data_IF_191855877869
#
_entry.id   IF_191855877869
#
_cell.length_a   1.000
_cell.length_b   1.000
_cell.length_c   1.000
_cell.angle_alpha   90.00
_cell.angle_beta   90.00
_cell.angle_gamma   90.00
#
_symmetry.space_group_name_H-M   'P 1'
#
loop_
_entity.id
_entity.type
_entity.pdbx_description
1 polymer ?
#
# COMPACT_ATOMS: atom_id res chain seq x y z
N UNK A 1 -13.60 -8.40 4.04
CA UNK A 1 -14.66 -8.82 5.27
C UNK A 1 -15.33 -7.73 5.63
N UNK A 2 -14.65 -7.02 6.04
CA UNK A 2 -14.96 -5.27 6.09
C UNK A 2 -15.63 -4.44 5.16
N UNK A 3 -15.03 -4.61 4.00
CA UNK A 3 -15.81 -3.74 2.67
C UNK A 3 -17.72 -4.58 2.94
N UNK A 4 -17.44 -5.69 3.08
CA UNK A 4 -18.87 -6.53 2.54
C UNK A 4 -19.81 -6.41 4.18
N UNK A 5 -19.33 -6.44 5.19
CA UNK A 5 -20.06 -6.17 6.19
C UNK A 5 -20.46 -4.75 6.20
N UNK A 6 -19.61 -3.33 6.04
CA UNK A 6 -19.80 -2.33 5.35
C UNK A 6 -20.93 -2.13 4.75
N UNK A 7 -21.28 -2.90 3.82
CA UNK A 7 -22.16 -2.06 2.58
C UNK A 7 -23.25 -2.70 3.20
N UNK A 8 -23.38 -4.28 3.84
CA UNK A 8 -24.28 -4.82 4.26
C UNK A 8 -24.55 -3.44 5.72
N UNK A 9 -24.05 -3.12 6.57
CA UNK A 9 -24.91 -2.05 7.51
C UNK A 9 -25.02 -0.76 7.11
N UNK A 10 -25.05 -0.36 5.63
CA UNK A 10 -24.76 0.82 5.17
C UNK A 10 -26.72 0.75 4.47
N UNK A 11 -26.95 -0.91 3.90
CA UNK A 11 -27.88 -1.25 2.94
C UNK A 11 -29.09 -1.48 4.30
N UNK A 12 -28.59 -2.03 5.03
CA UNK A 12 -29.46 -2.71 6.34
C UNK A 12 -29.78 -1.29 7.26
N UNK A 13 -29.31 0.05 7.18
CA UNK A 13 -29.33 1.23 8.32
C UNK A 13 -30.61 1.63 8.68
N UNK A 14 -31.22 0.94 10.04
CA UNK A 14 -32.51 1.67 9.88
C UNK A 14 -33.03 3.44 9.71
N UNK A 15 -34.04 3.49 9.17
CA UNK A 15 -34.59 4.90 8.69
C UNK A 15 -34.74 6.03 10.17
N UNK A 16 -34.96 5.09 11.59
CA UNK A 16 -35.52 5.72 11.98
C UNK A 16 -34.51 6.12 13.10
N UNK A 17 -32.84 5.70 12.95
CA UNK A 17 -31.81 5.99 13.64
C UNK A 17 -31.74 7.25 14.59
N UNK A 18 -31.90 7.47 15.79
CA UNK A 18 -31.38 8.85 16.30
C UNK A 18 -30.63 9.45 15.76
N UNK A 19 -30.11 10.54 15.83
CA UNK A 19 -29.32 11.31 15.08
C UNK A 19 -27.40 10.33 15.91
N UNK A 20 -27.60 10.32 17.06
CA UNK A 20 -26.19 9.97 17.68
C UNK A 20 -25.99 8.61 18.28
N UNK A 21 -26.85 7.63 17.60
CA UNK A 21 -26.72 5.91 17.75
C UNK A 21 -25.58 5.41 16.14
N UNK A 22 -24.95 4.78 17.47
CA UNK A 22 -24.31 3.59 15.80
C UNK A 22 -24.79 2.49 15.61
N UNK A 23 -25.25 1.95 14.06
CA UNK A 23 -25.84 0.76 13.97
C UNK A 23 -24.36 0.21 13.82
N UNK A 24 -24.84 -1.85 14.06
CA UNK A 24 -23.18 -2.03 13.98
C UNK A 24 -23.90 -3.74 13.56
N UNK A 25 -22.41 -4.35 13.91
CA UNK A 25 -22.57 -5.82 13.63
C UNK A 25 -21.26 -6.46 14.21
N UNK A 26 -21.37 -7.98 14.37
CA UNK A 26 -20.40 -8.51 14.88
C UNK A 26 -19.22 -9.28 13.94
N UNK A 27 -17.89 -8.95 13.81
CA UNK A 27 -17.03 -9.51 12.97
C UNK A 27 -16.56 -10.74 13.10
N UNK A 28 -16.86 -11.62 13.57
CA UNK A 28 -16.62 -13.40 14.45
C UNK A 28 -16.47 -13.46 15.77
N UNK A 29 -16.08 -15.10 16.09
CA UNK A 29 -16.26 -15.34 16.99
C UNK A 29 -14.98 -15.66 18.18
N UNK A 30 -14.15 -15.75 16.88
CA UNK A 30 -12.63 -16.08 17.44
C UNK A 30 -11.46 -14.56 18.30
N UNK A 31 -11.52 -13.73 17.99
CA UNK A 31 -11.60 -12.18 18.32
C UNK A 31 -11.81 -11.41 19.43
N UNK A 32 -11.20 -11.28 20.57
CA UNK A 32 -12.02 -10.34 21.44
C UNK A 32 -12.89 -9.31 19.93
N UNK A 33 -14.10 -9.04 21.37
CA UNK A 33 -15.31 -8.90 20.13
C UNK A 33 -15.17 -7.64 19.74
N UNK A 34 -14.69 -8.26 17.87
CA UNK A 34 -14.63 -6.69 17.52
C UNK A 34 -15.88 -6.42 16.67
N UNK A 35 -16.26 -5.20 16.43
CA UNK A 35 -17.49 -4.76 15.98
C UNK A 35 -17.42 -3.51 14.90
N UNK A 36 -18.11 -3.94 13.22
CA UNK A 36 -18.16 -3.46 12.72
C UNK A 36 -19.48 -2.00 13.17
N UNK A 37 -19.41 -0.63 13.23
CA UNK A 37 -20.60 0.26 13.25
C UNK A 37 -19.93 1.31 12.22
N UNK A 38 -21.71 1.88 12.04
CA UNK A 38 -21.68 2.94 11.27
C UNK A 38 -22.29 4.17 12.14
N UNK A 39 -22.38 5.29 11.64
CA UNK A 39 -22.98 6.41 12.42
C UNK A 39 -24.07 7.02 11.29
N UNK A 40 -24.81 8.33 11.90
CA UNK A 40 -25.88 8.68 10.97
C UNK A 40 -25.47 9.49 9.22
N UNK A 41 -23.90 9.49 9.91
CA UNK A 41 -23.39 9.93 8.11
C UNK A 41 -22.73 8.36 7.49
N UNK A 42 -23.14 7.66 8.04
CA UNK A 42 -22.90 6.19 7.73
C UNK A 42 -21.28 6.53 7.44
N UNK A 43 -20.24 6.71 8.50
CA UNK A 43 -19.18 6.78 8.42
C UNK A 43 -18.68 5.76 9.34
N UNK A 44 -18.39 4.52 9.07
CA UNK A 44 -17.86 3.53 9.58
C UNK A 44 -16.71 3.40 10.77
N UNK A 45 -16.70 2.59 11.92
CA UNK A 45 -15.80 2.70 12.92
C UNK A 45 -15.63 1.05 13.23
N UNK A 46 -14.27 0.85 13.40
CA UNK A 46 -14.11 -0.55 14.59
C UNK A 46 -14.30 -0.28 15.78
N UNK A 47 -15.05 -0.65 16.44
CA UNK A 47 -15.35 -0.81 17.80
C UNK A 47 -14.20 -2.30 18.58
N UNK A 48 -13.18 -1.99 19.68
CA UNK A 48 -12.67 -3.04 20.52
C UNK A 48 -12.90 -2.99 21.67
N UNK A 49 -13.53 -4.11 21.69
CA UNK A 49 -13.79 -3.84 23.40
C UNK A 49 -13.12 -4.68 24.10
N UNK A 50 -12.93 -3.30 25.74
CA UNK A 50 -11.78 -2.55 26.52
C UNK A 50 -11.81 -2.79 27.65
N UNK A 51 -11.18 -3.27 29.03
CA UNK A 51 -11.43 -2.90 30.06
C UNK A 51 -10.91 -1.18 30.26
N UNK A 52 -11.64 -0.36 31.56
CA UNK A 52 -11.81 0.69 31.68
C UNK A 52 -10.53 1.26 32.41
N UNK A 53 -9.51 0.39 31.84
CA UNK A 53 -8.21 0.86 32.81
C UNK A 53 -7.42 2.07 32.05
N UNK A 54 -7.35 2.08 30.84
CA UNK A 54 -6.56 2.46 30.04
C UNK A 54 -6.78 4.31 29.52
N UNK A 55 -6.52 5.28 30.33
CA UNK A 55 -6.51 6.63 30.22
C UNK A 55 -5.55 6.84 29.44
N UNK A 56 -6.02 7.04 27.55
CA UNK A 56 -4.89 7.28 26.95
C UNK A 56 -5.41 8.45 26.06
N UNK A 57 -5.05 9.71 25.80
CA UNK A 57 -5.77 10.83 24.69
C UNK A 57 -6.16 10.60 23.67
N UNK A 58 -7.12 10.88 22.84
CA UNK A 58 -7.85 10.66 21.59
C UNK A 58 -6.84 10.93 20.66
N UNK A 59 -6.98 10.63 19.28
CA UNK A 59 -6.53 10.75 18.41
C UNK A 59 -7.40 11.40 17.38
N UNK A 60 -6.98 12.64 17.08
CA UNK A 60 -8.20 13.09 15.59
C UNK A 60 -7.27 13.29 14.75
N UNK A 61 -7.44 13.13 13.28
CA UNK A 61 -6.46 13.23 12.62
C UNK A 61 -7.63 13.00 10.95
N UNK A 62 -7.14 13.79 10.07
CA UNK A 62 -7.90 14.51 9.30
C UNK A 62 -8.83 12.91 8.69
N UNK A 63 -8.48 11.83 8.18
CA UNK A 63 -8.81 10.27 7.72
C UNK A 63 -9.22 9.51 8.79
N UNK A 64 -8.45 9.45 10.04
CA UNK A 64 -8.71 8.74 10.76
C UNK A 64 -8.72 9.22 12.15
N UNK A 65 -9.72 8.58 13.24
CA UNK A 65 -10.00 9.48 14.72
C UNK A 65 -9.81 7.92 15.10
N UNK A 66 -9.32 8.06 16.86
CA UNK A 66 -9.28 7.06 17.76
C UNK A 66 -10.01 7.39 19.05
N UNK A 67 -10.99 7.31 19.69
CA UNK A 67 -11.00 7.23 20.77
C UNK A 67 -11.08 6.01 22.01
N UNK A 68 -10.32 6.34 22.64
CA UNK A 68 -9.95 5.08 23.61
C UNK A 68 -10.69 5.05 24.74
N UNK A 69 -11.16 4.22 25.31
CA UNK A 69 -12.01 3.84 26.27
C UNK A 69 -12.98 5.08 26.41
N UNK A 70 -13.93 4.58 25.77
CA UNK A 70 -15.33 5.41 25.44
C UNK A 70 -16.63 4.26 25.98
N UNK A 71 -16.97 4.78 26.63
CA UNK A 71 -18.58 4.06 26.78
C UNK A 71 -19.36 4.09 25.66
N UNK A 72 -19.71 3.50 24.92
CA UNK A 72 -20.25 3.59 23.93
C UNK A 72 -21.50 2.30 23.65
N UNK A 73 -23.14 2.91 23.49
CA UNK A 73 -23.80 1.80 23.31
C UNK A 73 -24.32 2.05 21.77
N UNK A 74 -24.99 1.00 20.98
CA UNK A 74 -25.07 0.72 19.89
C UNK A 74 -25.98 -0.60 19.17
N UNK A 75 -27.05 -0.25 18.49
CA UNK A 75 -28.09 -0.70 17.83
C UNK A 75 -27.12 -1.96 17.01
N UNK A 76 -27.74 -3.76 17.40
CA UNK A 76 -27.02 -4.51 16.15
C UNK A 76 -28.31 -4.82 15.06
N UNK A 77 -27.83 -5.54 14.20
CA UNK A 77 -28.54 -6.14 12.79
C UNK A 77 -29.64 -7.08 13.27
N UNK A 78 -29.13 -7.74 14.54
CA UNK A 78 -29.92 -8.45 15.64
C UNK A 78 -30.97 -7.29 15.99
N UNK A 79 -31.02 -6.47 16.25
CA UNK A 79 -31.80 -5.17 16.68
C UNK A 79 -31.64 -5.45 18.32
N UNK A 80 -30.69 -6.20 19.16
CA UNK A 80 -30.18 -5.50 20.38
C UNK A 80 -29.65 -4.27 20.29
N UNK A 81 -29.56 -4.58 21.74
CA UNK A 81 -28.78 -2.87 22.18
C UNK A 81 -27.25 -3.79 22.49
N UNK A 82 -26.12 -3.06 22.33
CA UNK A 82 -25.09 -3.39 22.79
C UNK A 82 -24.58 -1.88 23.42
N UNK A 83 -23.82 -2.30 24.88
CA UNK A 83 -22.98 -1.54 25.76
C UNK A 83 -22.03 -1.38 26.11
N UNK A 84 -21.06 -1.01 26.30
CA UNK A 84 -19.95 -1.90 27.20
C UNK A 84 -18.69 -0.37 27.08
N UNK A 85 -17.37 -0.36 27.02
CA UNK A 85 -16.34 0.38 26.56
C UNK A 85 -15.07 -0.21 26.00
N UNK A 86 -15.19 0.60 24.81
CA UNK A 86 -14.64 0.36 23.61
C UNK A 86 -13.54 1.52 23.33
N UNK A 87 -12.12 0.54 22.57
CA UNK A 87 -11.81 2.01 21.87
C UNK A 87 -12.11 1.87 20.26
N UNK A 88 -12.45 3.30 19.96
CA UNK A 88 -13.29 3.47 18.49
C UNK A 88 -12.32 3.89 17.51
N UNK A 89 -11.92 2.86 16.49
CA UNK A 89 -11.34 3.70 15.41
C UNK A 89 -12.33 4.00 14.26
N UNK A 90 -12.38 4.95 14.57
CA UNK A 90 -13.63 6.00 13.42
C UNK A 90 -12.86 6.27 12.00
N UNK A 91 -13.57 5.76 10.97
CA UNK A 91 -12.58 6.69 9.69
C UNK A 91 -13.57 7.71 9.02
N UNK A 92 -12.83 8.93 8.95
CA UNK A 92 -13.73 10.20 8.23
C UNK A 92 -13.53 10.48 7.21
N UNK A 93 -13.23 9.32 5.98
CA UNK A 93 -13.38 9.39 4.98
C UNK A 93 -14.09 8.29 4.26
N UNK A 94 -15.46 8.31 3.99
CA UNK A 94 -16.78 7.51 3.29
C UNK A 94 -16.43 6.98 1.93
N UNK A 95 -14.99 7.56 0.54
CA UNK A 95 -15.32 7.23 -0.42
C UNK A 95 -15.11 5.66 -0.33
N UNK A 96 -15.70 4.82 -1.05
CA UNK A 96 -15.62 3.55 -1.57
C UNK A 96 -14.06 2.91 -1.67
N UNK A 97 -13.52 3.11 -2.61
CA UNK A 97 -11.90 3.41 -2.86
C UNK A 97 -10.89 3.05 -2.32
N UNK A 98 -11.21 4.34 -1.11
CA UNK A 98 -10.07 4.94 -0.13
C UNK A 98 -10.82 3.49 1.08
N UNK A 99 -11.89 3.07 1.17
CA UNK A 99 -12.75 2.46 2.34
C UNK A 99 -12.08 0.98 1.88
N UNK A 100 -11.60 0.66 0.67
CA UNK A 100 -11.78 -0.65 0.25
C UNK A 100 -10.17 -1.09 0.53
N UNK A 101 -8.71 0.00 0.28
CA UNK A 101 -7.50 0.11 1.02
C UNK A 101 -7.41 0.08 2.29
N UNK A 102 -8.11 0.58 2.88
CA UNK A 102 -7.93 0.69 4.81
C UNK A 102 -8.54 -0.37 5.20
N UNK A 103 -9.82 -1.06 4.79
CA UNK A 103 -10.72 -2.00 5.42
C UNK A 103 -9.77 -3.18 4.96
N UNK A 104 -9.14 -3.65 3.87
CA UNK A 104 -7.76 -4.73 3.47
C UNK A 104 -6.65 -4.28 4.56
N UNK A 105 -6.45 -3.15 4.81
CA UNK A 105 -5.01 -3.24 5.81
C UNK A 105 -5.45 -3.29 7.49
N UNK A 106 -7.09 -2.69 7.37
CA UNK A 106 -7.23 -2.92 9.37
C UNK A 106 -7.32 -4.70 8.91
N UNK A 107 -8.13 -5.24 8.41
CA UNK A 107 -8.38 -6.59 8.05
C UNK A 107 -7.02 -7.34 8.89
N UNK A 108 -5.82 -6.77 7.54
CA UNK A 108 -4.46 -7.68 7.88
C UNK A 108 -3.90 -7.45 9.21
N UNK A 109 -4.33 -6.40 9.52
CA UNK A 109 -3.57 -5.99 11.04
C UNK A 109 -4.53 -6.42 12.33
N UNK A 110 -5.76 -6.08 12.13
CA UNK A 110 -6.30 -6.50 13.72
C UNK A 110 -7.35 -7.46 13.68
N UNK A 111 -7.59 -8.08 12.30
CA UNK A 111 -8.21 -9.52 12.23
C UNK A 111 -7.23 -10.81 11.49
N UNK A 112 -6.95 -10.96 12.97
CA UNK A 112 -6.59 -12.10 12.96
C UNK A 112 -6.65 -13.26 14.02
N UNK A 113 -7.07 -14.72 13.84
CA UNK A 113 -7.20 -15.22 15.03
C UNK A 113 -6.68 -15.54 16.00
N UNK A 114 -6.94 -15.68 16.77
CA UNK A 114 -6.30 -16.24 17.99
C UNK A 114 -5.53 -14.59 18.50
N UNK A 115 -5.51 -13.50 18.41
CA UNK A 115 -4.60 -12.37 18.71
C UNK A 115 -5.81 -11.34 19.54
N UNK A 116 -5.38 -10.85 20.52
CA UNK A 116 -6.36 -9.71 21.10
C UNK A 116 -5.22 -8.32 20.62
N UNK A 117 -5.61 -7.46 20.50
CA UNK A 117 -4.23 -6.17 20.66
C UNK A 117 -5.18 -5.17 22.13
N UNK A 118 -4.09 -4.92 22.93
CA UNK A 118 -4.14 -4.05 23.72
C UNK A 118 -4.35 -2.32 22.97
N UNK A 119 -4.83 -1.65 24.18
CA UNK A 119 -4.95 -0.25 23.14
C UNK A 119 -3.70 0.71 23.56
N UNK A 120 -2.69 0.03 23.28
CA UNK A 120 -1.33 0.75 23.20
C UNK A 120 -1.07 0.26 21.87
N UNK A 121 -1.15 -1.27 21.39
CA UNK A 121 -0.46 -1.45 20.19
C UNK A 121 -1.86 -0.88 19.42
N UNK A 122 -3.21 -1.15 19.58
CA UNK A 122 -4.45 -0.16 18.94
C UNK A 122 -3.96 1.33 18.00
N UNK A 123 -3.38 1.95 19.17
CA UNK A 123 -2.76 3.27 19.04
C UNK A 123 -1.48 3.48 18.34
N UNK A 124 -0.93 2.77 18.47
CA UNK A 124 0.86 2.72 17.73
C UNK A 124 -0.13 2.10 16.33
N UNK A 125 -0.54 1.30 16.20
CA UNK A 125 -0.62 0.74 14.35
C UNK A 125 -1.80 2.04 13.54
N UNK A 126 -2.62 2.57 14.76
CA UNK A 126 -3.99 3.31 13.94
C UNK A 126 -3.14 5.19 14.07
N UNK A 127 -2.25 5.27 14.69
CA UNK A 127 -0.90 6.64 14.95
C UNK A 127 -0.12 6.38 13.08
N UNK A 128 0.13 4.92 12.85
CA UNK A 128 1.17 4.25 11.92
C UNK A 128 0.46 4.23 10.77
N UNK A 129 -0.86 4.24 10.46
CA UNK A 129 -1.84 4.06 9.41
C UNK A 129 -2.27 5.90 9.22
N UNK A 130 -2.58 6.16 10.21
CA UNK A 130 -3.39 7.81 10.17
C UNK A 130 -2.06 7.83 9.18
N UNK A 131 -0.74 8.40 9.82
CA UNK A 131 0.30 9.02 9.34
C UNK A 131 0.26 8.43 7.76
N UNK A 132 0.23 6.96 7.50
CA UNK A 132 0.35 7.23 6.45
C UNK A 132 -1.14 8.03 5.53
N UNK A 133 -2.44 7.94 5.76
CA UNK A 133 -3.28 8.76 5.35
C UNK A 133 -2.54 9.99 5.20
N UNK A 134 -2.26 11.22 6.08
CA UNK A 134 -2.18 12.40 6.49
C UNK A 134 -1.16 12.87 5.65
N UNK A 135 -0.22 12.22 5.16
CA UNK A 135 1.51 12.61 3.96
C UNK A 135 1.28 11.75 2.90
N UNK A 136 0.39 11.13 2.66
CA UNK A 136 0.19 10.56 0.89
C UNK A 136 -0.12 11.65 0.21
N UNK A 137 0.32 12.70 -0.79
CA UNK A 137 0.13 12.65 -1.88
C UNK A 137 0.39 11.52 -3.17
N UNK A 138 -0.31 11.57 -4.20
CA UNK A 138 -0.46 10.92 -5.15
C UNK A 138 -0.53 11.97 -6.47
N UNK A 139 0.15 11.55 -7.00
CA UNK A 139 0.66 12.11 -8.55
C UNK A 139 0.27 10.86 -9.74
N UNK A 140 -0.14 11.00 -10.72
CA UNK A 140 -0.40 10.05 -11.45
C UNK A 140 0.79 8.81 -11.83
N UNK A 141 2.00 9.74 -11.78
CA UNK A 141 3.64 9.38 -11.82
C UNK A 141 3.85 7.98 -10.82
N UNK A 142 3.46 8.19 -9.53
CA UNK A 142 3.44 7.65 -8.70
C UNK A 142 2.51 6.39 -8.73
N UNK A 143 1.45 6.57 -8.88
CA UNK A 143 0.79 5.39 -9.59
C UNK A 143 1.62 4.41 -10.63
N UNK A 144 1.92 4.78 -11.96
CA UNK A 144 2.52 4.27 -12.70
C UNK A 144 3.95 3.54 -12.81
N UNK A 145 4.49 4.47 -11.28
CA UNK A 145 5.80 3.84 -10.78
C UNK A 145 5.51 2.70 -9.60
N UNK A 146 4.70 2.34 -9.27
CA UNK A 146 3.91 2.00 -7.89
C UNK A 146 3.39 0.41 -9.18
N UNK A 147 2.76 0.65 -10.12
CA UNK A 147 1.68 -0.49 -11.26
C UNK A 147 3.19 -1.06 -11.95
N UNK A 148 4.37 -0.06 -12.17
CA UNK A 148 5.57 -1.35 -12.59
C UNK A 148 6.13 -2.19 -11.48
N UNK A 149 6.37 -1.45 -10.61
CA UNK A 149 7.21 -2.58 -9.21
C UNK A 149 6.21 -3.57 -8.95
N UNK A 150 4.87 -3.13 -9.42
CA UNK A 150 4.17 -4.82 -8.81
C UNK A 150 3.98 -5.58 -9.40
N UNK A 151 4.20 -5.04 -10.75
CA UNK A 151 4.31 -5.75 -12.23
C UNK A 151 5.83 -6.78 -12.25
N UNK A 152 6.94 -5.82 -11.82
CA UNK A 152 7.78 -6.72 -11.72
C UNK A 152 8.35 -7.79 -10.16
N UNK A 153 7.22 -7.68 -9.16
CA UNK A 153 7.16 -7.90 -8.31
C UNK A 153 6.31 -9.81 -8.61
N UNK A 154 5.12 -9.29 -9.56
CA UNK A 154 4.17 -10.88 -9.70
C UNK A 154 5.03 -11.42 -10.75
N UNK A 155 6.70 -11.21 -11.27
CA UNK A 155 7.65 -12.38 -11.85
C UNK A 155 7.86 -13.34 -10.48
N UNK A 156 8.18 -12.85 -9.63
CA UNK A 156 8.61 -13.54 -7.89
C UNK A 156 8.78 -14.96 -8.36
N UNK A 157 9.20 -15.97 -8.43
CA UNK A 157 8.99 -17.48 -7.91
C UNK A 157 8.45 -17.39 -6.72
N UNK A 158 9.22 -16.91 -5.62
CA UNK A 158 8.38 -16.83 -4.11
C UNK A 158 8.41 -15.33 -3.48
N UNK A 159 7.34 -14.87 -3.62
CA UNK A 159 6.66 -13.76 -3.34
C UNK A 159 7.09 -13.19 -2.33
N UNK A 160 6.66 -14.18 -1.45
CA UNK A 160 7.07 -13.87 0.34
C UNK A 160 8.46 -13.52 0.87
N UNK A 161 9.41 -14.19 -0.43
CA UNK A 161 10.66 -14.10 0.08
C UNK A 161 11.32 -12.63 -0.73
N UNK A 162 10.92 -12.14 -1.51
CA UNK A 162 11.35 -11.21 -2.88
C UNK A 162 10.39 -9.71 -1.88
N UNK A 163 9.40 -9.97 -1.40
CA UNK A 163 8.49 -8.39 -0.54
C UNK A 163 9.28 -8.19 0.28
N UNK A 164 10.29 -9.15 1.03
CA UNK A 164 11.11 -8.80 2.36
C UNK A 164 12.11 -8.05 2.02
N UNK A 165 12.68 -7.71 0.65
CA UNK A 165 13.44 -7.09 -0.21
C UNK A 165 13.19 -5.43 -1.04
N UNK A 166 11.47 -5.74 -0.80
CA UNK A 166 11.05 -4.63 -1.27
C UNK A 166 11.31 -3.25 -0.25
N UNK A 167 11.82 -1.94 -0.64
CA UNK A 167 11.94 -0.97 0.07
C UNK A 167 11.07 -0.05 0.13
N UNK A 168 10.77 0.46 1.74
CA UNK A 168 9.99 0.67 2.34
C UNK A 168 10.33 2.35 2.87
N UNK A 169 10.88 3.19 1.85
CA UNK A 169 11.24 4.58 1.80
C UNK A 169 11.37 5.56 0.53
N UNK A 170 10.86 6.28 0.58
CA UNK A 170 10.58 7.48 -0.28
C UNK A 170 12.30 7.98 -0.94
N UNK A 171 12.95 7.39 0.10
CA UNK A 171 14.06 8.02 0.36
C UNK A 171 15.12 6.77 -0.50
N UNK A 172 14.67 5.52 0.05
CA UNK A 172 15.21 4.10 -0.85
C UNK A 172 15.89 4.68 -2.36
N UNK A 173 17.58 4.74 -2.61
CA UNK A 173 17.44 4.77 -4.05
C UNK A 173 17.24 3.75 -4.88
N UNK A 174 16.99 2.36 -4.61
CA UNK A 174 16.27 1.18 -5.34
C UNK A 174 15.13 0.79 -5.01
N UNK A 175 14.19 0.54 -5.74
CA UNK A 175 13.20 -0.25 -5.29
C UNK A 175 13.17 -1.83 -4.76
N UNK A 176 14.36 -2.42 -4.85
CA UNK A 176 14.56 -3.91 -3.92
C UNK A 176 16.27 -3.65 -3.71
N UNK A 177 16.34 -3.91 -2.45
CA UNK A 177 17.81 -4.54 -2.63
C UNK A 177 17.96 -5.43 -2.00
N UNK A 178 18.52 -6.19 -2.18
CA UNK A 178 18.55 -7.71 -2.75
C UNK A 178 19.99 -8.52 -1.68
N UNK A 179 20.56 -9.54 -1.41
CA UNK A 179 21.91 -9.57 -0.68
C UNK A 179 23.03 -9.24 -1.81
N UNK A 180 22.99 -9.39 -2.99
CA UNK A 180 23.77 -9.54 -4.36
C UNK A 180 23.84 -8.15 -5.30
N UNK A 181 22.82 -7.73 -5.26
CA UNK A 181 22.33 -6.80 -6.30
C UNK A 181 21.09 -6.19 -5.76
N UNK A 182 21.14 -4.80 -6.27
CA UNK A 182 19.49 -4.07 -6.31
C UNK A 182 18.99 -3.80 -7.40
N UNK A 183 17.58 -3.85 -7.45
CA UNK A 183 16.99 -3.39 -8.93
C UNK A 183 16.54 -2.35 -8.93
N UNK A 184 16.46 -1.43 -9.39
CA UNK A 184 15.37 -0.44 -9.45
C UNK A 184 14.61 -0.57 -10.77
N UNK A 185 13.04 -0.37 -10.61
CA UNK A 185 11.95 -0.39 -11.53
C UNK A 185 12.01 1.02 -12.25
N UNK A 186 11.95 1.04 -13.95
CA UNK A 186 11.54 2.20 -14.15
C UNK A 186 10.55 2.20 -15.28
N UNK A 187 9.41 2.59 -15.00
CA UNK A 187 8.13 2.84 -15.75
C UNK A 187 7.84 4.04 -16.56
N UNK A 188 7.04 3.88 -18.05
CA UNK A 188 6.67 5.24 -18.44
C UNK A 188 5.63 4.82 -19.19
N UNK A 189 4.75 5.57 -19.69
CA UNK A 189 3.82 5.66 -20.97
C UNK A 189 4.17 6.36 -21.74
N UNK A 190 4.85 6.71 -21.43
CA UNK A 190 5.99 7.29 -23.31
C UNK A 190 6.14 6.68 -24.35
N UNK A 191 5.67 7.19 -25.55
CA UNK A 191 6.33 6.53 -26.69
C UNK A 191 7.77 5.71 -26.80
N UNK A 192 8.87 6.96 -25.52
CA UNK A 192 10.14 6.51 -26.14
C UNK A 192 10.35 6.24 -24.58
N UNK A 193 11.87 5.38 -24.56
CA UNK A 193 12.09 4.32 -23.09
C UNK A 193 12.50 5.69 -22.33
N UNK A 194 12.38 6.45 -22.12
CA UNK A 194 12.94 7.94 -21.17
C UNK A 194 12.51 7.78 -20.17
N UNK A 195 13.12 7.98 -19.19
CA UNK A 195 13.04 8.16 -17.56
C UNK A 195 14.11 8.62 -16.93
N UNK A 196 13.46 8.88 -15.94
CA UNK A 196 14.37 10.56 -15.24
C UNK A 196 15.12 9.08 -13.66
N UNK A 197 16.14 9.12 -13.76
CA UNK A 197 17.23 9.10 -12.93
C UNK A 197 17.86 10.06 -11.89
N UNK A 198 18.49 9.66 -10.61
CA UNK A 198 19.63 10.17 -10.22
C UNK A 198 20.64 9.41 -10.10
N UNK A 199 22.16 10.32 -10.17
CA UNK A 199 22.94 9.71 -10.65
C UNK A 199 23.78 8.75 -9.84
N UNK A 200 22.84 8.75 -8.59
CA UNK A 200 23.31 7.50 -7.36
C UNK A 200 22.63 6.22 -8.05
N UNK A 201 21.97 5.86 -9.06
CA UNK A 201 21.14 4.95 -8.80
C UNK A 201 21.88 4.51 -10.27
N UNK A 202 22.34 5.28 -11.30
CA UNK A 202 23.44 4.50 -11.87
C UNK A 202 25.05 3.91 -12.00
N UNK A 203 25.34 4.92 -10.97
CA UNK A 203 26.75 4.57 -10.34
C UNK A 203 26.86 4.38 -8.88
N UNK A 204 25.90 3.81 -8.29
CA UNK A 204 26.07 3.38 -6.98
C UNK A 204 27.89 4.01 -6.36
N UNK A 205 27.64 4.14 -5.56
CA UNK A 205 28.87 3.89 -4.19
C UNK A 205 29.34 2.89 -4.01
N UNK A 206 30.05 2.41 -4.45
CA UNK A 206 31.10 0.73 -3.78
C UNK A 206 30.63 -0.38 -4.99
N UNK A 207 31.09 -1.52 -4.86
CA UNK A 207 30.93 -2.89 -5.52
C UNK A 207 29.87 -3.50 -5.68
N UNK A 208 28.61 -2.76 -5.92
CA UNK A 208 27.51 -3.23 -6.03
C UNK A 208 26.46 -3.13 -7.17
N UNK A 209 26.24 -4.78 -7.68
CA UNK A 209 25.42 -4.42 -8.74
C UNK A 209 24.43 -3.82 -8.78
N UNK A 210 23.91 -3.59 -9.96
CA UNK A 210 22.87 -2.46 -9.88
C UNK A 210 22.16 -2.92 -11.40
N UNK A 211 20.58 -3.28 -10.98
CA UNK A 211 20.30 -3.65 -12.56
C UNK A 211 18.90 -2.44 -12.50
N UNK A 212 18.61 -2.09 -13.81
CA UNK A 212 17.50 -1.45 -14.52
C UNK A 212 16.24 -2.07 -15.15
N UNK A 213 15.75 -2.53 -14.20
CA UNK A 213 14.04 -2.86 -15.01
C UNK A 213 13.28 -1.80 -15.24
N UNK A 214 13.15 -1.82 -16.83
CA UNK A 214 13.03 -0.34 -17.66
C UNK A 214 11.42 -1.19 -18.41
N UNK A 215 10.34 -1.00 -18.13
CA UNK A 215 9.04 -0.95 -18.25
C UNK A 215 8.73 -0.10 -19.04
N UNK A 216 7.84 0.14 -20.43
CA UNK A 216 7.12 0.75 -21.45
C UNK A 216 5.94 0.07 -20.97
N UNK A 217 4.82 1.07 -20.93
CA UNK A 217 2.90 0.73 -20.47
C UNK A 217 2.78 1.40 -21.41
N UNK A 218 1.45 0.83 -21.67
CA UNK A 218 0.03 1.32 -22.05
C UNK A 218 -1.06 1.32 -21.83
N UNK A 219 -1.36 3.23 -21.91
CA UNK A 219 -2.99 2.87 -21.43
C UNK A 219 -4.06 1.78 -22.01
N UNK A 220 -5.19 0.94 -21.45
CA UNK A 220 -5.64 0.03 -22.34
C UNK A 220 -7.05 -0.27 -21.77
N UNK A 221 -7.98 -0.78 -21.82
CA UNK A 221 -9.00 -1.27 -21.27
C UNK A 221 -8.99 -2.35 -21.04
N UNK A 222 -8.22 -3.34 -21.19
CA UNK A 222 -7.91 -4.51 -21.01
C UNK A 222 -6.82 -4.63 -20.11
N UNK A 223 -6.39 -3.59 -19.55
CA UNK A 223 -5.08 -3.56 -18.56
C UNK A 223 -5.25 -3.69 -17.09
N UNK A 224 -4.76 -3.75 -16.46
CA UNK A 224 -5.04 -3.67 -15.02
C UNK A 224 -4.56 -2.21 -14.09
N UNK A 225 -5.48 -2.69 -13.14
CA UNK A 225 -5.19 -1.35 -11.78
C UNK A 225 -3.83 -1.16 -11.26
N UNK A 226 -3.10 -0.65 -10.96
CA UNK A 226 -1.89 -1.36 -9.67
C UNK A 226 -3.28 -1.53 -8.49
N UNK A 227 -4.31 -1.09 -7.77
CA UNK A 227 -5.64 -1.84 -7.11
C UNK A 227 -5.52 -3.35 -7.67
N UNK A 228 -5.79 -3.52 -9.14
CA UNK A 228 -5.98 -4.83 -8.90
C UNK A 228 -4.75 -5.69 -9.12
N UNK A 229 -3.60 -5.52 -9.25
CA UNK A 229 -2.42 -5.86 -9.03
C UNK A 229 -1.95 -5.89 -7.48
N UNK A 230 -2.02 -5.09 -6.67
CA UNK A 230 -2.18 -5.38 -5.74
C UNK A 230 -3.03 -6.37 -4.83
N UNK A 231 -3.82 -6.48 -5.59
CA UNK A 231 -4.73 -7.53 -4.57
C UNK A 231 -4.65 -8.73 -4.81
N UNK A 232 -4.07 -9.27 -6.48
CA UNK A 232 -3.75 -10.37 -6.74
C UNK A 232 -2.32 -10.55 -5.77
N UNK A 233 -1.19 -9.84 -5.93
CA UNK A 233 -0.03 -10.12 -5.03
C UNK A 233 -1.09 -9.82 -3.58
N UNK A 234 -1.29 -9.49 -2.88
CA UNK A 234 -1.71 -9.48 -1.62
C UNK A 234 -2.29 -11.16 -1.25
N UNK A 235 -3.16 -11.50 -2.49
CA UNK A 235 -3.28 -12.96 -2.13
C UNK A 235 -2.30 -14.04 -2.20
N UNK A 236 -1.74 -13.90 -3.24
CA UNK A 236 -0.16 -14.83 -3.35
C UNK A 236 0.65 -14.64 -2.14
N UNK A 237 0.58 -13.59 -1.51
CA UNK A 237 1.52 -13.37 0.26
C UNK A 237 1.14 -14.46 1.38
N UNK A 238 1.63 -15.71 1.63
CA UNK A 238 0.98 -16.46 2.70
C UNK A 238 1.10 -15.42 4.12
N UNK A 239 2.16 -15.36 4.57
CA UNK A 239 2.81 -14.38 5.68
C UNK A 239 1.61 -13.64 6.11
N UNK A 240 0.62 -13.43 7.03
CA UNK A 240 0.39 -12.13 6.94
C UNK A 240 0.50 -10.68 7.78
N UNK A 241 2.02 -11.05 8.35
CA UNK A 241 2.71 -10.15 8.72
C UNK A 241 3.30 -9.40 7.68
N UNK A 242 4.03 -10.03 6.62
CA UNK A 242 4.46 -9.37 5.47
C UNK A 242 3.18 -8.66 4.68
N UNK A 243 1.95 -9.52 4.45
CA UNK A 243 0.85 -8.93 3.57
C UNK A 243 0.68 -7.48 3.96
N UNK A 244 0.51 -7.27 5.20
CA UNK A 244 0.21 -6.33 6.21
C UNK A 244 1.32 -4.91 5.43
N UNK A 245 2.80 -5.81 5.95
CA UNK A 245 3.41 -4.67 5.49
C UNK A 245 3.60 -4.41 4.23
N UNK A 246 3.24 -5.33 3.22
CA UNK A 246 3.59 -5.10 1.51
C UNK A 246 1.77 -3.88 1.03
N UNK A 247 1.31 -4.10 1.87
CA UNK A 247 -0.24 -3.24 1.76
C UNK A 247 0.09 -1.71 2.25
N UNK A 248 1.08 -1.92 3.40
CA UNK A 248 0.89 -0.56 3.46
C UNK A 248 2.49 0.10 2.83
N UNK A 249 3.05 -0.84 2.49
CA UNK A 249 3.81 -0.08 0.87
C UNK A 249 3.16 0.38 -0.17
N UNK A 250 2.05 -0.28 -0.43
CA UNK A 250 1.72 0.10 -2.02
C UNK A 250 0.80 1.26 -1.51
N UNK A 251 0.30 1.39 -0.70
CA UNK A 251 -0.04 2.63 0.19
C UNK A 251 1.09 4.16 -0.25
N UNK A 252 1.93 3.61 0.47
CA UNK A 252 3.15 4.35 0.68
C UNK A 252 3.89 4.91 0.02
N UNK A 253 3.82 4.14 -1.66
CA UNK A 253 4.20 4.54 -3.33
C UNK A 253 3.07 4.85 -3.66
N UNK A 254 1.52 4.20 -3.56
CA UNK A 254 0.75 4.64 -4.80
C UNK A 254 -0.19 5.51 -4.01
N UNK A 255 -0.03 6.44 -3.25
CA UNK A 255 -0.86 6.94 -3.11
C UNK A 255 -2.46 7.02 -1.98
N UNK A 256 -3.04 8.38 -2.30
CA UNK A 256 -4.71 8.63 -1.76
C UNK A 256 -5.44 7.73 -3.06
N UNK A 257 -4.39 8.11 -4.34
CA UNK A 257 -5.01 7.60 -5.70
C UNK A 257 -5.05 6.19 -5.96
N UNK A 258 -4.25 5.39 -4.98
CA UNK A 258 -4.36 3.92 -5.43
C UNK A 258 -5.76 3.29 -5.35
N UNK A 259 -6.53 3.85 -4.44
CA UNK A 259 -7.72 3.52 -5.03
C UNK A 259 -8.92 4.09 -5.79
N UNK A 260 -8.60 5.10 -6.66
CA UNK A 260 -9.33 6.08 -7.16
C UNK A 260 -8.97 5.92 -8.36
N UNK A 261 -7.62 5.22 -9.14
CA UNK A 261 -7.16 5.01 -10.13
C UNK A 261 -7.79 4.41 -10.81
N UNK A 262 -8.61 4.71 -11.89
CA UNK A 262 -8.93 3.92 -13.18
C UNK A 262 -8.12 3.96 -14.23
N UNK A 263 -6.65 4.08 -13.76
CA UNK A 263 -5.52 3.91 -14.81
C UNK A 263 -5.52 2.23 -15.01
N UNK A 264 -6.14 1.83 -16.13
CA UNK A 264 -5.84 0.87 -16.59
C UNK A 264 -4.21 0.46 -17.75
N UNK A 265 -2.97 -0.04 -16.94
CA UNK A 265 -2.39 0.08 -17.42
C UNK A 265 -1.94 -1.89 -18.11
N UNK A 266 -1.44 -1.77 -19.18
CA UNK A 266 -0.74 -3.02 -19.90
C UNK A 266 0.40 -2.98 -20.33
N UNK A 267 1.19 -4.27 -20.74
CA UNK A 267 2.53 -4.42 -21.36
C UNK A 267 2.08 -4.41 -22.59
N UNK A 268 3.04 -4.32 -24.01
CA UNK A 268 2.93 -3.96 -25.24
C UNK A 268 2.88 -5.70 -25.34
N UNK A 269 2.48 -5.87 -26.69
CA UNK A 269 2.09 -8.08 -26.60
C UNK A 269 3.76 -8.42 -26.99
N UNK A 270 4.29 -7.39 -27.91
CA UNK A 270 5.55 -7.75 -29.03
C UNK A 270 6.61 -7.17 -27.84
N UNK A 271 7.39 -8.72 -27.89
CA UNK A 271 8.66 -8.60 -26.91
C UNK A 271 9.25 -7.54 -26.87
N UNK A 272 9.88 -7.00 -25.46
CA UNK A 272 10.19 -5.84 -25.70
C UNK A 272 9.65 -4.94 -24.31
N UNK A 273 8.59 -4.80 -24.16
CA UNK A 273 8.12 -4.35 -22.99
C UNK A 273 8.77 -3.70 -22.11
N UNK A 274 9.45 -5.03 -21.22
CA UNK A 274 10.31 -4.92 -20.37
C UNK A 274 11.78 -5.28 -20.66
N UNK A 275 12.87 -4.40 -20.33
CA UNK A 275 13.95 -4.53 -20.84
C UNK A 275 14.78 -4.46 -19.47
N UNK A 276 15.85 -5.53 -19.04
CA UNK A 276 16.90 -5.37 -17.98
C UNK A 276 17.97 -4.99 -18.22
N UNK A 277 18.62 -3.73 -17.73
CA UNK A 277 20.01 -3.06 -18.04
C UNK A 277 20.75 -3.26 -17.14
N UNK A 278 22.37 -3.17 -16.91
CA UNK A 278 23.07 -3.37 -15.73
C UNK A 278 23.28 -1.65 -15.93
N UNK A 279 23.73 -1.25 -14.68
CA UNK A 279 23.62 0.24 -14.51
C UNK A 279 24.89 0.73 -15.37
N UNK A 280 25.88 -0.18 -15.36
CA UNK A 280 27.04 0.08 -15.98
C UNK A 280 27.00 0.64 -17.41
N UNK A 281 25.63 -0.07 -17.98
CA UNK A 281 25.54 0.28 -19.45
C UNK A 281 25.27 1.44 -19.68
N UNK A 282 24.63 2.47 -18.68
CA UNK A 282 24.11 3.51 -19.01
C UNK A 282 25.34 4.80 -19.08
N UNK A 283 25.06 5.64 -19.58
CA UNK A 283 25.64 6.72 -19.75
C UNK A 283 24.86 7.79 -19.04
N UNK A 284 26.06 8.17 -17.42
CA UNK A 284 25.91 8.70 -16.32
C UNK A 284 26.64 10.22 -16.68
N UNK A 285 26.35 11.43 -16.02
CA UNK A 285 27.31 12.43 -16.20
C UNK A 285 28.33 12.55 -15.12
N UNK A 286 29.66 12.95 -15.26
CA UNK A 286 30.81 12.94 -14.68
C UNK A 286 30.37 14.16 -13.51
N UNK A 287 30.26 14.16 -12.73
CA UNK A 287 30.41 15.11 -11.46
C UNK A 287 31.99 15.44 -10.19
N UNK A 288 32.41 16.31 -10.54
CA UNK A 288 34.11 16.24 -9.86
C UNK A 288 33.55 16.16 -8.54
N UNK A 289 34.51 15.16 -8.13
CA UNK A 289 35.06 15.11 -6.27
C UNK A 289 35.13 17.02 -5.84
N UNK A 290 34.43 16.96 -4.51
CA UNK A 290 34.88 18.34 -3.84
C UNK A 290 34.29 19.98 -4.58
N UNK A 291 33.51 19.45 -4.97
CA UNK A 291 32.67 20.77 -6.29
C UNK A 291 31.24 20.98 -5.08
N UNK A 292 30.99 20.41 -4.16
CA UNK A 292 29.77 20.20 -3.22
C UNK A 292 28.57 20.22 -4.62
N UNK A 293 28.40 19.61 -4.95
CA UNK A 293 27.44 19.48 -6.00
C UNK A 293 26.88 18.33 -5.51
N UNK A 294 25.78 17.95 -5.10
CA UNK A 294 24.76 17.03 -4.42
C UNK A 294 23.32 16.66 -5.59
N UNK A 295 22.50 15.50 -5.45
CA UNK A 295 21.14 15.74 -6.04
C UNK A 295 20.97 15.40 -7.16
N UNK A 296 22.14 14.96 -8.03
CA UNK A 296 21.88 15.02 -9.59
C UNK A 296 21.51 13.89 -10.44
N UNK A 297 19.97 14.97 -11.25
CA UNK A 297 19.16 14.45 -11.53
C UNK A 297 19.14 14.47 -13.29
N UNK A 298 18.95 13.98 -14.37
CA UNK A 298 18.54 13.64 -15.60
C UNK A 298 18.14 12.39 -16.46
N UNK A 299 17.79 12.26 -17.14
CA UNK A 299 16.95 11.91 -18.46
C UNK A 299 18.00 11.34 -19.53
N UNK A 300 17.69 10.01 -19.25
CA UNK A 300 18.04 8.94 -20.39
C UNK A 300 17.32 8.60 -21.07
N UNK A 301 17.28 8.61 -22.62
CA UNK A 301 16.68 7.38 -23.61
C UNK A 301 17.39 6.43 -23.39
N UNK A 302 16.58 4.93 -23.14
CA UNK A 302 17.07 4.10 -23.70
C UNK A 302 16.47 3.09 -24.46
N UNK A 303 16.22 3.88 -25.38
CA UNK A 303 15.68 3.39 -26.56
C UNK A 303 16.30 2.79 -27.60
N UNK A 304 17.19 3.05 -27.76
CA UNK A 304 18.32 2.52 -28.83
C UNK A 304 19.63 1.70 -27.68
N UNK A 305 19.45 1.62 -26.26
CA UNK A 305 20.58 1.27 -25.84
C UNK A 305 20.44 -0.34 -26.04
N UNK A 306 21.53 -1.26 -26.25
CA UNK A 306 21.37 -2.37 -26.01
C UNK A 306 21.88 -2.97 -24.81
N UNK A 307 21.01 -4.18 -24.64
CA UNK A 307 21.58 -4.31 -22.33
C UNK A 307 22.83 -5.48 -23.16
N UNK A 308 23.59 -5.38 -21.73
CA UNK A 308 24.81 -6.36 -21.96
C UNK A 308 24.69 -7.38 -21.29
N UNK A 309 23.38 -7.44 -20.65
CA UNK A 309 23.08 -8.91 -20.05
C UNK A 309 21.83 -9.63 -20.68
N UNK A 310 21.41 -10.37 -21.26
CA UNK A 310 20.16 -11.20 -21.85
C UNK A 310 19.45 -12.09 -20.32
N UNK A 311 18.85 -11.55 -19.48
CA UNK A 311 18.65 -12.12 -18.07
C UNK A 311 17.19 -11.91 -18.10
N UNK A 312 16.14 -12.97 -17.63
CA UNK A 312 14.89 -12.88 -17.43
C UNK A 312 14.78 -12.20 -15.85
N UNK A 313 13.60 -11.30 -15.56
CA UNK A 313 13.64 -10.58 -14.60
C UNK A 313 12.69 -12.04 -13.19
N UNK A 314 12.15 -12.99 -13.70
CA UNK A 314 12.09 -13.67 -13.02
C UNK A 314 13.45 -14.99 -12.23
N UNK A 315 14.36 -14.73 -13.33
CA UNK A 315 15.62 -15.53 -13.01
C UNK A 315 16.35 -14.98 -12.05
N UNK A 316 16.27 -13.31 -12.32
CA UNK A 316 16.64 -12.42 -11.12
C UNK A 316 16.18 -12.43 -9.97
N UNK A 317 14.86 -12.75 -9.77
CA UNK A 317 14.28 -12.64 -8.51
C UNK A 317 14.35 -14.16 -7.96
N UNK A 318 14.83 -15.16 -8.40
CA UNK A 318 15.54 -16.29 -8.01
C UNK A 318 16.27 -16.11 -7.10
N UNK A 319 17.61 -15.25 -6.83
CA UNK A 319 18.98 -15.27 -6.00
C UNK A 319 18.04 -15.86 -4.13
#
# INVERSE_FOLDING_TARGET
MLLSAYNKLVRDYPNEVSSNKLYGMSLGSTVPKLWLSVDSDLHPSLLFETQEALVKSNIELRSISVYFSRYCSFETISADVKSGIYTIVKINECEIETLQVVFKLLEEVFIREGVSHSNREIASIITEIADLFAHVTSSKGDIIGLWGELYILSFAPNLDRVVKYWCTSKTAKYDLVLPDFALEVKSTTNAKRKHRFSLEQVRPLGEFKVYIASLLLVETYSGQTAMELMELLSSKIQNSELRASFLKLCMLKGGVDLGRSSLKLGTLPEGGALVVFESKDMAAPEVKLGTGIENVRFDIDLSNLESSIAIEVGSLLEF
#
